data_IF_986851638874
#
_entry.id   IF_986851638874
#
_cell.length_a   1.000
_cell.length_b   1.000
_cell.length_c   1.000
_cell.angle_alpha   90.00
_cell.angle_beta   90.00
_cell.angle_gamma   90.00
#
_symmetry.space_group_name_H-M   'P 1'
#
loop_
_entity.id
_entity.type
_entity.pdbx_description
1 polymer ?
#
# COMPACT_ATOMS: atom_id res chain seq x y z
N UNK A 1 40.55 -20.44 39.69
CA UNK A 1 39.72 -20.73 38.77
C UNK A 1 39.10 -20.09 37.60
N UNK A 2 38.62 -20.62 36.69
CA UNK A 2 38.95 -20.07 35.19
C UNK A 2 37.60 -20.33 34.54
N UNK A 3 36.17 -19.17 34.47
CA UNK A 3 35.27 -20.09 33.93
C UNK A 3 35.32 -18.99 32.41
N UNK A 4 35.84 -19.80 31.39
CA UNK A 4 35.70 -19.21 30.02
C UNK A 4 34.09 -19.74 29.12
N UNK A 5 33.53 -18.09 29.26
CA UNK A 5 32.23 -18.55 28.72
C UNK A 5 32.21 -18.34 27.39
N UNK A 6 31.76 -19.71 26.95
CA UNK A 6 32.50 -20.10 24.80
C UNK A 6 30.68 -18.96 24.01
N UNK A 7 31.25 -18.30 23.48
CA UNK A 7 30.28 -17.35 22.30
C UNK A 7 29.67 -18.85 21.50
N UNK A 8 28.41 -18.81 21.45
CA UNK A 8 27.94 -19.90 20.05
C UNK A 8 26.87 -18.91 19.14
N UNK A 9 27.62 -18.66 18.48
CA UNK A 9 27.17 -18.43 16.85
C UNK A 9 26.56 -19.60 16.52
N UNK A 10 25.01 -19.27 16.01
CA UNK A 10 24.37 -20.25 15.54
C UNK A 10 24.50 -19.82 13.75
N UNK A 11 24.56 -20.76 13.05
CA UNK A 11 24.97 -20.54 11.67
C UNK A 11 24.21 -21.62 10.70
N UNK A 12 22.85 -20.88 10.06
CA UNK A 12 22.30 -21.79 8.84
C UNK A 12 21.11 -22.49 8.75
N UNK A 13 19.95 -21.91 8.26
CA UNK A 13 20.26 -23.30 6.79
C UNK A 13 19.08 -22.41 6.09
N UNK A 14 19.03 -22.87 4.64
CA UNK A 14 18.98 -22.04 3.48
C UNK A 14 17.59 -22.18 3.08
N UNK A 15 16.80 -21.07 2.19
CA UNK A 15 16.08 -21.61 0.70
C UNK A 15 14.87 -22.73 0.88
N UNK A 16 14.04 -22.16 0.54
CA UNK A 16 13.08 -22.88 -0.54
C UNK A 16 12.37 -21.76 -1.52
N UNK A 17 12.73 -21.97 -2.70
CA UNK A 17 12.37 -20.28 -3.51
C UNK A 17 11.65 -20.91 -4.70
N UNK A 18 10.50 -21.01 -5.04
CA UNK A 18 9.52 -21.54 -6.20
C UNK A 18 10.07 -20.83 -7.31
N UNK A 19 10.33 -21.47 -8.03
CA UNK A 19 10.67 -20.65 -9.81
C UNK A 19 9.19 -21.08 -10.07
N UNK A 20 8.70 -19.55 -10.16
CA UNK A 20 7.85 -19.07 -11.47
C UNK A 20 7.88 -18.79 -12.71
N UNK A 21 8.18 -19.77 -13.62
CA UNK A 21 8.78 -19.09 -15.15
C UNK A 21 7.92 -18.31 -15.31
N UNK A 22 7.87 -17.04 -15.64
CA UNK A 22 7.49 -15.78 -16.28
C UNK A 22 7.44 -16.39 -18.25
N UNK A 23 6.64 -16.71 -19.24
CA UNK A 23 6.92 -16.97 -19.90
C UNK A 23 7.20 -15.14 -21.16
N UNK A 24 8.02 -14.83 -21.51
CA UNK A 24 8.34 -14.39 -22.47
C UNK A 24 6.99 -13.86 -23.53
N UNK A 25 6.81 -12.45 -23.49
CA UNK A 25 6.13 -11.60 -24.71
C UNK A 25 5.52 -12.12 -25.73
N UNK A 26 4.11 -12.16 -25.78
CA UNK A 26 3.76 -12.37 -27.02
C UNK A 26 3.49 -11.12 -28.08
N UNK A 27 4.34 -11.28 -29.11
CA UNK A 27 4.29 -10.32 -30.41
C UNK A 27 3.35 -10.57 -31.25
N UNK A 28 2.17 -9.38 -31.21
CA UNK A 28 0.94 -9.29 -31.78
C UNK A 28 1.34 -8.65 -33.09
N UNK A 29 1.82 -9.25 -34.32
CA UNK A 29 2.29 -8.86 -35.53
C UNK A 29 0.57 -8.58 -36.40
N UNK A 30 -0.25 -8.31 -36.88
CA UNK A 30 -1.01 -8.15 -37.63
C UNK A 30 -0.58 -7.26 -38.76
N UNK A 31 -0.38 -7.33 -39.98
CA UNK A 31 0.23 -6.77 -41.37
C UNK A 31 -0.73 -5.65 -41.79
N UNK A 32 0.45 -4.98 -41.72
CA UNK A 32 -0.06 -3.89 -42.85
C UNK A 32 -0.46 -4.73 -44.36
N UNK A 33 -1.99 -4.30 -44.68
CA UNK A 33 -2.40 -4.64 -45.81
C UNK A 33 -2.30 -3.37 -46.68
N UNK A 34 -1.82 -3.11 -47.48
CA UNK A 34 -1.96 -1.71 -48.70
C UNK A 34 -2.72 -1.90 -50.12
N UNK A 35 -3.50 -1.60 -49.89
CA UNK A 35 -4.43 -1.31 -51.27
C UNK A 35 -4.97 -0.27 -51.43
N UNK A 36 -5.31 0.43 -52.92
CA UNK A 36 -5.78 1.63 -53.80
C UNK A 36 -6.41 1.19 -55.11
N UNK A 37 -7.09 2.14 -55.66
CA UNK A 37 -7.23 3.36 -55.31
C UNK A 37 -8.90 3.71 -56.03
N UNK A 38 -9.36 5.23 -55.51
CA UNK A 38 -10.24 5.76 -55.97
C UNK A 38 -11.69 5.17 -56.27
N UNK A 39 -12.90 5.52 -55.71
CA UNK A 39 -13.88 6.11 -56.02
C UNK A 39 -14.69 7.07 -55.37
N UNK A 40 -15.24 8.31 -55.84
CA UNK A 40 -15.95 9.34 -55.29
C UNK A 40 -17.35 9.44 -54.88
N UNK A 41 -17.83 9.66 -54.32
CA UNK A 41 -19.27 10.49 -53.89
C UNK A 41 -19.08 11.13 -53.09
N UNK A 42 -20.40 12.28 -52.66
CA UNK A 42 -20.36 13.51 -52.12
C UNK A 42 -21.56 13.25 -51.17
N UNK A 43 -21.32 13.21 -49.70
CA UNK A 43 -22.41 13.38 -48.81
C UNK A 43 -21.98 14.11 -47.61
N UNK A 44 -23.06 14.84 -47.36
CA UNK A 44 -23.19 15.68 -45.84
C UNK A 44 -22.18 15.40 -44.84
N UNK A 45 -20.98 16.15 -44.22
CA UNK A 45 -21.08 16.45 -42.51
C UNK A 45 -19.60 16.93 -42.75
N UNK A 46 -20.02 18.13 -42.27
CA UNK A 46 -18.57 19.06 -42.27
C UNK A 46 -18.12 18.96 -40.09
N UNK A 47 -17.13 18.91 -40.39
CA UNK A 47 -16.77 18.87 -38.95
C UNK A 47 -16.78 17.94 -38.11
N UNK A 48 -15.94 17.66 -37.06
CA UNK A 48 -15.71 17.09 -36.62
C UNK A 48 -16.15 15.32 -35.62
N UNK A 49 -16.24 14.33 -36.36
CA UNK A 49 -15.36 13.13 -35.45
C UNK A 49 -14.17 12.57 -35.31
N UNK A 50 -14.06 12.43 -34.03
CA UNK A 50 -12.47 12.06 -33.83
C UNK A 50 -11.50 13.00 -33.10
N UNK A 51 -12.08 14.26 -32.46
CA UNK A 51 -11.91 14.49 -31.10
C UNK A 51 -12.62 13.69 -30.04
N UNK A 52 -11.26 13.18 -30.16
CA UNK A 52 -11.66 12.53 -28.47
C UNK A 52 -11.58 13.46 -27.39
N UNK A 53 -12.00 14.09 -27.26
CA UNK A 53 -11.79 15.59 -26.10
C UNK A 53 -11.85 15.23 -24.70
N UNK A 54 -10.81 14.61 -24.58
CA UNK A 54 -10.24 14.23 -22.71
C UNK A 54 -11.24 15.61 -22.33
N UNK A 55 -11.55 14.91 -20.99
CA UNK A 55 -12.44 15.87 -20.51
C UNK A 55 -11.43 16.71 -19.73
N UNK A 56 -10.92 18.33 -18.95
CA UNK A 56 -10.23 18.42 -19.06
C UNK A 56 -9.18 18.26 -17.17
N UNK A 57 -10.24 17.73 -16.52
CA UNK A 57 -9.47 17.21 -15.31
C UNK A 57 -9.08 15.34 -15.64
N UNK A 58 -8.97 15.24 -16.83
CA UNK A 58 -8.15 13.46 -17.18
C UNK A 58 -7.07 13.79 -17.57
N UNK A 59 -6.78 14.92 -18.37
CA UNK A 59 -5.58 15.22 -18.76
C UNK A 59 -3.83 15.21 -18.13
N UNK A 60 -3.82 15.76 -16.85
CA UNK A 60 -3.09 15.05 -16.02
C UNK A 60 -2.70 13.66 -15.74
N UNK A 61 -3.76 13.04 -15.55
CA UNK A 61 -3.75 11.50 -15.30
C UNK A 61 -3.09 10.71 -16.24
N UNK A 62 -3.46 11.11 -17.71
CA UNK A 62 -2.82 10.68 -18.92
C UNK A 62 -1.16 10.96 -19.51
N UNK A 63 -0.62 12.00 -18.95
CA UNK A 63 0.49 12.57 -18.96
C UNK A 63 1.55 11.88 -17.78
N UNK A 64 0.92 11.44 -16.45
CA UNK A 64 1.78 11.71 -15.36
C UNK A 64 1.81 10.00 -14.93
N UNK A 65 1.48 9.74 -16.24
CA UNK A 65 1.24 7.59 -16.26
C UNK A 65 3.42 7.40 -15.62
N UNK A 66 3.14 6.42 -14.46
CA UNK A 66 4.35 5.45 -14.44
C UNK A 66 5.19 4.85 -15.98
N UNK A 67 6.09 5.55 -16.55
CA UNK A 67 6.53 4.99 -17.78
C UNK A 67 6.91 3.27 -17.79
N UNK A 68 7.33 2.77 -16.36
CA UNK A 68 7.52 1.54 -16.04
C UNK A 68 7.27 1.10 -14.50
N UNK A 69 6.71 -0.01 -15.05
CA UNK A 69 6.75 -0.76 -13.39
C UNK A 69 7.72 -1.15 -12.70
N UNK A 70 8.02 -0.72 -11.35
CA UNK A 70 9.22 -0.77 -10.50
C UNK A 70 9.66 -1.81 -10.10
N UNK A 71 10.86 -2.32 -9.99
CA UNK A 71 11.17 -3.15 -9.95
C UNK A 71 11.24 -3.72 -8.13
N UNK A 72 11.11 -5.19 -7.91
CA UNK A 72 10.93 -5.51 -6.75
C UNK A 72 12.31 -4.72 -5.81
N UNK A 73 12.95 -5.09 -5.92
CA UNK A 73 14.54 -4.60 -5.12
C UNK A 73 14.14 -2.82 -4.91
N UNK A 74 13.88 -1.96 -5.62
CA UNK A 74 13.69 -0.68 -5.91
C UNK A 74 12.35 -0.24 -4.86
N UNK A 75 11.27 -1.17 -4.63
CA UNK A 75 10.49 -1.23 -4.31
C UNK A 75 10.74 -1.46 -2.86
N UNK A 76 11.17 -2.61 -1.91
CA UNK A 76 11.79 -2.64 -0.82
C UNK A 76 12.83 -2.29 -0.50
N UNK A 77 13.80 -1.28 -1.39
CA UNK A 77 14.57 -0.34 -0.85
C UNK A 77 13.73 1.02 -0.05
N UNK A 78 12.88 1.53 -0.72
CA UNK A 78 11.86 2.49 -0.47
C UNK A 78 10.78 2.03 0.77
N UNK A 79 10.34 1.10 1.54
CA UNK A 79 10.15 0.64 1.94
C UNK A 79 10.36 0.36 3.46
N UNK A 80 12.21 0.16 3.22
CA UNK A 80 13.06 -0.56 4.30
C UNK A 80 13.00 0.92 5.81
N UNK A 81 12.56 2.20 5.32
CA UNK A 81 12.98 3.36 5.92
C UNK A 81 11.55 3.81 6.45
N UNK A 82 10.92 3.15 6.69
CA UNK A 82 9.42 3.28 6.94
C UNK A 82 8.79 1.92 7.81
N UNK A 83 10.04 1.53 8.79
CA UNK A 83 9.92 0.35 9.69
C UNK A 83 9.12 1.03 11.07
N UNK A 84 8.64 0.07 11.58
CA UNK A 84 7.55 1.13 13.44
C UNK A 84 8.88 1.47 14.05
N UNK A 85 8.77 2.34 14.84
CA UNK A 85 9.33 2.79 15.37
C UNK A 85 9.09 1.95 17.18
N UNK A 86 10.28 1.71 17.68
CA UNK A 86 9.72 1.24 19.32
C UNK A 86 9.40 2.62 20.14
N UNK A 87 8.20 2.24 20.64
CA UNK A 87 7.48 2.92 21.77
C UNK A 87 8.10 2.57 22.78
N UNK A 88 8.99 3.34 23.29
CA UNK A 88 9.18 3.25 25.38
C UNK A 88 8.34 3.71 26.14
N UNK A 89 7.36 4.67 25.51
CA UNK A 89 6.53 5.80 26.30
C UNK A 89 5.19 4.62 26.96
N UNK A 90 5.18 3.88 27.24
CA UNK A 90 4.33 2.46 27.55
C UNK A 90 4.71 2.23 29.01
N UNK A 91 3.70 2.11 30.26
CA UNK A 91 3.77 2.04 31.81
C UNK A 91 2.78 1.70 32.14
N UNK A 92 2.25 0.92 33.06
CA UNK A 92 1.30 0.41 33.80
C UNK A 92 0.26 1.17 35.13
N UNK A 93 -1.37 0.90 34.36
CA UNK A 93 -2.20 1.82 35.00
C UNK A 93 -1.73 1.45 36.83
N UNK A 94 -1.78 2.96 37.68
CA UNK A 94 -1.85 2.48 38.58
C UNK A 94 -2.78 1.77 39.55
N UNK A 95 -4.45 2.02 38.97
CA UNK A 95 -5.45 1.42 39.36
C UNK A 95 -6.23 -0.17 39.07
N UNK A 96 -5.69 -0.30 37.55
CA UNK A 96 -5.81 -1.98 37.59
C UNK A 96 -4.39 -2.57 36.24
N UNK A 97 -3.54 -2.21 36.81
CA UNK A 97 -2.17 -3.20 35.98
C UNK A 97 -1.86 -2.89 35.39
N UNK A 98 -2.85 -2.56 34.22
CA UNK A 98 -3.26 -2.53 32.71
C UNK A 98 -2.14 -1.86 31.98
N UNK A 99 -1.52 -2.05 30.61
CA UNK A 99 -0.14 -1.31 30.32
C UNK A 99 -1.18 0.52 29.63
N UNK A 100 -0.66 1.31 29.57
CA UNK A 100 -1.56 2.89 29.14
C UNK A 100 -0.28 3.60 28.16
N UNK A 101 -0.30 4.01 27.71
CA UNK A 101 0.80 5.28 27.26
C UNK A 101 1.19 6.32 28.27
N UNK A 102 2.54 7.08 28.65
CA UNK A 102 2.91 8.24 29.07
C UNK A 102 1.77 9.47 28.86
N UNK A 103 1.47 10.38 30.03
CA UNK A 103 0.52 10.96 29.93
C UNK A 103 -0.96 10.79 29.72
N UNK A 104 -1.53 9.97 29.34
CA UNK A 104 -2.79 9.38 28.94
C UNK A 104 -3.18 8.82 30.26
N UNK A 105 -4.70 8.88 30.25
CA UNK A 105 -5.62 8.37 30.96
C UNK A 105 -5.48 7.04 30.82
N UNK A 106 -6.19 5.75 31.44
CA UNK A 106 -6.25 4.34 30.88
C UNK A 106 -7.25 3.80 30.63
N UNK A 107 -7.35 3.40 29.21
CA UNK A 107 -8.83 3.27 28.40
C UNK A 107 -9.64 2.37 28.66
N UNK A 108 -8.85 1.28 29.33
CA UNK A 108 -9.81 0.63 30.53
C UNK A 108 -10.74 0.80 31.19
N UNK A 109 -10.05 1.63 32.47
CA UNK A 109 -10.25 2.31 33.90
C UNK A 109 -11.62 3.71 33.58
N UNK A 110 -11.11 4.64 31.98
CA UNK A 110 -12.39 5.36 31.40
C UNK A 110 -13.21 4.76 31.22
N UNK A 111 -13.16 3.38 30.29
CA UNK A 111 -14.22 2.89 30.15
C UNK A 111 -15.22 2.46 30.74
N UNK A 112 -14.47 1.68 32.02
CA UNK A 112 -15.83 1.50 33.19
C UNK A 112 -16.17 2.69 34.48
N UNK A 113 -15.12 3.75 34.17
CA UNK A 113 -16.24 5.15 34.92
C UNK A 113 -17.10 5.51 33.80
N UNK A 114 -16.75 5.47 32.06
CA UNK A 114 -17.82 6.22 31.45
C UNK A 114 -19.17 5.71 32.16
N UNK A 115 -19.06 3.78 31.51
CA UNK A 115 -20.71 3.28 32.06
C UNK A 115 -21.03 3.42 32.76
N UNK A 116 -20.55 3.42 34.21
CA UNK A 116 -21.05 3.40 35.58
C UNK A 116 -21.89 4.98 35.55
N UNK A 117 -21.17 6.05 35.35
CA UNK A 117 -21.24 7.45 35.32
C UNK A 117 -22.80 7.46 33.81
N UNK A 118 -22.07 6.83 32.98
CA UNK A 118 -23.66 6.52 31.78
C UNK A 118 -25.04 6.02 32.93
N UNK A 119 -24.78 5.01 33.65
CA UNK A 119 -26.15 4.17 33.73
C UNK A 119 -26.60 4.59 35.19
N UNK A 120 -26.16 5.63 35.94
CA UNK A 120 -26.24 6.46 37.29
C UNK A 120 -27.02 7.45 36.35
N UNK A 121 -26.38 8.65 35.10
CA UNK A 121 -27.56 9.41 34.91
C UNK A 121 -29.01 8.78 33.92
N UNK A 122 -28.85 7.34 33.81
CA UNK A 122 -29.91 6.86 33.02
C UNK A 122 -31.00 6.23 34.43
N UNK A 123 -30.80 6.19 35.39
CA UNK A 123 -31.28 5.73 36.55
C UNK A 123 -32.02 7.34 37.46
N UNK A 124 -31.15 8.41 37.67
CA UNK A 124 -31.62 9.74 37.94
C UNK A 124 -32.57 10.37 37.03
N UNK A 125 -33.10 9.55 36.05
CA UNK A 125 -33.83 10.58 34.90
C UNK A 125 -35.20 9.81 34.36
#
# INVERSE_FOLDING_TARGET
>A
MSLRLLAKRATLSQQTAVRVQASRFGTLSLANVFFNSNSSTLTLDSVTRNTFQIPTWLEPILWAAPKKKTSHSKKRMRASNKGLQQKENVTTCPACGSNKLLHHLCGNCYSDIKKKAKSQVAVDA
#
